data_IF_004953670280
#
_entry.id   IF_004953670280
#
_cell.length_a   1.000
_cell.length_b   1.000
_cell.length_c   1.000
_cell.angle_alpha   90.00
_cell.angle_beta   90.00
_cell.angle_gamma   90.00
#
_symmetry.space_group_name_H-M   'P 1'
#
loop_
_entity.id
_entity.type
_entity.pdbx_description
1 polymer ?
#
# COMPACT_ATOMS: atom_id res chain seq x y z
N UNK A 1 52.84 13.95 -36.45
CA UNK A 1 52.35 13.20 -35.21
C UNK A 1 50.55 14.26 -34.99
N UNK A 2 49.88 13.33 -35.29
CA UNK A 2 48.65 13.70 -35.49
C UNK A 2 47.70 12.54 -34.55
N UNK A 3 47.36 12.57 -33.25
CA UNK A 3 46.82 11.41 -32.40
C UNK A 3 45.43 12.21 -32.82
N UNK A 4 44.01 11.03 -32.93
CA UNK A 4 42.56 11.77 -33.21
C UNK A 4 42.57 11.11 -31.50
N UNK A 5 41.02 12.03 -31.22
CA UNK A 5 40.47 11.88 -29.86
C UNK A 5 39.38 10.61 -29.74
N UNK A 6 39.76 9.98 -29.10
CA UNK A 6 38.40 9.17 -29.43
C UNK A 6 37.51 9.39 -27.84
N UNK A 7 36.73 9.87 -28.16
CA UNK A 7 35.10 10.35 -27.41
C UNK A 7 34.49 9.27 -27.27
N UNK A 8 34.52 8.38 -26.10
CA UNK A 8 32.99 6.90 -25.79
C UNK A 8 31.96 7.78 -25.46
N UNK A 9 30.54 7.97 -26.27
CA UNK A 9 29.49 8.51 -25.71
C UNK A 9 28.62 7.40 -25.20
N UNK A 10 29.12 6.98 -23.87
CA UNK A 10 27.67 5.97 -23.60
C UNK A 10 26.57 6.29 -23.23
N UNK A 11 26.06 6.51 -24.22
CA UNK A 11 24.32 6.98 -23.78
C UNK A 11 24.17 5.32 -22.35
N UNK A 12 23.83 5.79 -21.31
CA UNK A 12 22.82 5.38 -20.44
C UNK A 12 21.33 5.52 -20.76
N UNK A 13 20.97 4.32 -21.54
CA UNK A 13 19.44 4.30 -21.58
C UNK A 13 18.90 4.18 -20.12
N UNK A 14 18.21 4.89 -19.46
CA UNK A 14 17.27 4.80 -18.20
C UNK A 14 16.35 3.82 -18.89
N UNK A 15 16.59 2.48 -18.47
CA UNK A 15 15.67 1.68 -18.48
C UNK A 15 14.70 1.67 -16.77
N UNK A 16 13.53 2.48 -17.24
CA UNK A 16 12.55 2.91 -16.51
C UNK A 16 12.27 1.32 -16.65
N UNK A 17 12.03 0.40 -15.56
CA UNK A 17 11.65 -1.01 -15.67
C UNK A 17 9.79 -0.69 -15.90
N UNK A 18 9.61 -1.13 -16.78
CA UNK A 18 8.05 -1.38 -16.91
C UNK A 18 7.38 -1.88 -15.24
N UNK A 19 6.31 -1.74 -14.55
CA UNK A 19 5.78 -2.27 -13.43
C UNK A 19 5.72 -4.05 -13.64
N UNK A 20 6.03 -4.78 -12.63
CA UNK A 20 5.93 -6.46 -13.17
C UNK A 20 4.35 -6.80 -12.86
N UNK A 21 4.79 -6.89 -14.43
CA UNK A 21 2.60 -7.23 -14.50
C UNK A 21 2.41 -8.69 -14.54
N UNK A 22 3.26 -9.47 -13.29
CA UNK A 22 3.18 -10.74 -12.62
C UNK A 22 2.76 -10.59 -11.16
N UNK A 23 2.81 -9.52 -10.88
CA UNK A 23 2.74 -9.54 -9.16
C UNK A 23 1.15 -10.09 -9.14
N UNK A 24 1.13 -11.16 -7.77
CA UNK A 24 -0.28 -11.63 -7.64
C UNK A 24 -1.17 -10.37 -6.99
N UNK A 25 -2.35 -10.43 -7.24
CA UNK A 25 -3.22 -9.62 -6.42
C UNK A 25 -2.86 -9.63 -4.63
N UNK A 26 -3.20 -8.56 -4.52
CA UNK A 26 -2.58 -8.26 -3.03
C UNK A 26 -1.61 -7.12 -2.56
N UNK A 27 -0.74 -7.10 -1.82
CA UNK A 27 0.61 -6.42 -1.10
C UNK A 27 1.26 -7.51 -0.47
N UNK A 28 2.57 -7.50 -0.68
CA UNK A 28 3.79 -7.82 -0.99
C UNK A 28 4.70 -7.18 -0.13
N UNK A 29 5.36 -7.12 0.85
CA UNK A 29 6.55 -6.42 1.31
C UNK A 29 7.64 -7.08 2.45
N UNK A 30 8.60 -6.94 2.25
CA UNK A 30 9.55 -7.11 3.53
C UNK A 30 9.36 -6.68 4.66
N UNK A 31 9.35 -7.42 6.03
CA UNK A 31 9.22 -6.26 7.44
C UNK A 31 9.49 -7.33 8.31
N UNK A 32 11.06 -6.95 8.99
CA UNK A 32 11.53 -7.48 9.81
C UNK A 32 12.33 -8.74 9.27
N UNK A 33 13.14 -8.67 7.95
CA UNK A 33 13.40 -9.30 7.41
C UNK A 33 12.39 -10.76 7.11
N UNK A 34 11.27 -10.86 7.16
CA UNK A 34 10.06 -11.49 7.09
C UNK A 34 9.09 -11.19 5.40
N UNK A 35 9.38 -12.19 4.72
CA UNK A 35 8.16 -11.58 3.84
C UNK A 35 6.96 -11.74 3.93
N UNK A 36 6.40 -10.67 3.50
CA UNK A 36 5.04 -10.87 4.34
C UNK A 36 4.08 -10.40 2.72
N UNK A 37 3.16 -11.59 2.80
CA UNK A 37 1.80 -11.65 1.88
C UNK A 37 0.77 -11.48 2.36
N UNK A 38 0.54 -10.62 1.68
CA UNK A 38 -1.56 -10.21 2.49
C UNK A 38 -2.13 -9.97 1.36
N UNK A 39 -2.82 -11.42 0.81
CA UNK A 39 -4.16 -11.40 -0.06
C UNK A 39 -5.78 -11.19 -0.01
N UNK A 40 -5.92 -11.82 1.44
CA UNK A 40 -7.20 -11.65 1.74
C UNK A 40 -7.38 -9.96 2.09
N UNK A 41 -8.90 -9.87 1.50
CA UNK A 41 -9.90 -8.42 1.99
C UNK A 41 -10.05 -8.93 4.12
N UNK A 42 -10.11 -7.84 4.44
CA UNK A 42 -10.84 -7.63 5.82
C UNK A 42 -12.09 -8.23 5.97
N UNK A 43 -12.23 -8.46 7.61
CA UNK A 43 -13.07 -9.48 7.53
C UNK A 43 -14.23 -8.26 8.47
N UNK A 44 -15.71 -8.87 8.53
CA UNK A 44 -16.78 -7.74 9.32
C UNK A 44 -15.98 -7.64 11.10
N UNK A 45 -16.17 -6.68 11.53
CA UNK A 45 -15.59 -6.41 12.91
C UNK A 45 -16.24 -5.14 13.25
N UNK A 46 -15.97 -4.90 14.45
CA UNK A 46 -16.50 -3.41 15.30
C UNK A 46 -16.19 -2.12 15.45
N UNK A 47 -15.76 -1.65 14.62
CA UNK A 47 -14.30 -0.54 14.55
C UNK A 47 -15.00 0.42 13.47
N UNK A 48 -14.45 1.47 13.25
CA UNK A 48 -14.61 2.93 12.64
C UNK A 48 -14.15 2.76 11.27
N UNK A 49 -13.06 1.73 11.15
CA UNK A 49 -12.26 1.49 9.78
C UNK A 49 -13.17 0.22 9.23
N UNK A 50 -14.13 -0.41 9.97
CA UNK A 50 -14.54 -1.62 9.59
C UNK A 50 -16.15 -1.73 9.47
N UNK A 51 -16.99 -1.97 8.40
CA UNK A 51 -18.09 -1.81 8.38
C UNK A 51 -19.04 -2.22 9.19
N UNK A 52 -19.70 -1.98 9.84
CA UNK A 52 -20.61 -2.59 11.59
C UNK A 52 -21.99 -3.53 10.23
N UNK A 53 -21.76 -4.76 10.75
CA UNK A 53 -22.98 -5.79 10.54
C UNK A 53 -22.10 -6.86 9.83
N UNK A 54 -23.22 -7.78 9.64
CA UNK A 54 -22.77 -9.23 8.55
C UNK A 54 -23.17 -8.79 7.18
N UNK A 55 -22.03 -8.49 6.84
CA UNK A 55 -21.75 -7.97 5.15
C UNK A 55 -21.38 -9.78 4.73
N UNK A 56 -21.32 -10.16 3.62
CA UNK A 56 -21.23 -10.68 2.51
C UNK A 56 -19.97 -10.66 2.21
N UNK A 57 -19.13 -11.63 1.72
CA UNK A 57 -17.37 -11.75 1.68
C UNK A 57 -17.32 -11.18 0.16
N UNK A 58 -18.33 -10.82 -0.53
CA UNK A 58 -18.39 -9.64 -1.57
C UNK A 58 -18.45 -8.19 -1.29
N UNK A 59 -18.88 -7.89 -0.53
CA UNK A 59 -19.70 -6.62 0.16
C UNK A 59 -18.27 -6.51 0.86
N UNK A 60 -17.11 -7.20 1.93
CA UNK A 60 -16.38 -7.19 2.58
C UNK A 60 -15.07 -6.54 1.80
N UNK A 61 -14.84 -7.53 0.57
CA UNK A 61 -14.23 -7.28 -0.45
C UNK A 61 -14.45 -5.80 -1.32
N UNK A 62 -15.41 -5.76 -1.31
CA UNK A 62 -16.06 -3.90 -1.56
C UNK A 62 -15.29 -3.08 -0.73
N UNK A 63 -15.69 -3.06 0.11
CA UNK A 63 -14.84 -2.40 1.99
C UNK A 63 -13.99 -2.27 2.29
N UNK A 64 -12.79 -3.19 1.63
CA UNK A 64 -11.23 -3.54 1.48
C UNK A 64 -10.45 -2.84 0.96
N UNK A 65 -11.20 -2.33 -0.59
CA UNK A 65 -10.57 -1.70 -1.19
C UNK A 65 -11.53 -0.58 -2.46
N UNK A 66 -11.58 0.29 -2.13
CA UNK A 66 -12.27 1.07 -2.62
C UNK A 66 -11.63 2.43 -3.03
N UNK A 67 -12.01 3.40 -3.91
CA UNK A 67 -12.03 4.55 -4.35
C UNK A 67 -13.31 5.54 -3.93
N UNK A 68 -12.94 6.88 -3.74
CA UNK A 68 -14.00 7.91 -3.50
C UNK A 68 -13.49 8.57 -4.64
N UNK A 69 -14.40 8.71 -5.66
CA UNK A 69 -14.24 9.74 -6.93
C UNK A 69 -14.29 11.27 -5.85
N UNK A 70 -15.39 11.38 -5.40
CA UNK A 70 -15.45 12.52 -4.46
C UNK A 70 -14.38 13.63 -4.07
N UNK A 71 -13.29 12.58 -3.42
CA UNK A 71 -12.59 13.06 -2.51
C UNK A 71 -11.51 12.58 -2.93
N UNK A 72 -11.29 11.88 -4.71
CA UNK A 72 -9.93 11.63 -5.22
C UNK A 72 -9.41 10.76 -4.21
N UNK A 73 -9.82 9.51 -3.49
CA UNK A 73 -8.87 9.18 -2.64
C UNK A 73 -8.95 7.32 -2.82
N UNK A 74 -7.90 7.00 -2.36
CA UNK A 74 -7.75 4.97 -2.55
C UNK A 74 -7.78 4.43 -0.87
N UNK A 75 -8.55 3.83 -0.21
CA UNK A 75 -8.39 2.94 0.67
C UNK A 75 -7.81 1.23 0.02
N UNK A 76 -6.54 1.49 0.83
CA UNK A 76 -6.23 -0.62 0.40
C UNK A 76 -6.43 -1.16 1.78
N UNK A 77 -6.66 -2.46 2.05
CA UNK A 77 -6.82 -3.01 3.62
C UNK A 77 -6.61 -3.85 3.10
N UNK A 78 -5.56 -5.23 3.43
CA UNK A 78 -5.12 -6.58 3.61
C UNK A 78 -5.05 -7.67 4.40
N UNK A 79 -4.84 -8.68 4.90
CA UNK A 79 -4.44 -8.97 5.52
C UNK A 79 -3.59 -10.88 5.04
N UNK A 80 -3.17 -11.25 6.01
CA UNK A 80 -2.34 -12.71 5.89
C UNK A 80 -3.52 -13.62 5.74
N UNK A 81 -4.59 -14.27 6.21
CA UNK A 81 -5.25 -15.28 6.53
C UNK A 81 -6.86 -14.48 6.48
N UNK A 82 -7.63 -15.37 5.67
CA UNK A 82 -9.11 -14.93 5.81
C UNK A 82 -10.06 -15.63 6.63
N UNK A 83 -9.44 -16.63 7.58
CA UNK A 83 -10.20 -16.90 8.81
C UNK A 83 -9.68 -16.28 10.37
N UNK A 84 -8.25 -16.65 10.39
CA UNK A 84 -7.95 -16.59 12.08
C UNK A 84 -6.21 -15.10 11.07
N UNK A 85 -6.71 -14.25 10.98
CA UNK A 85 -6.06 -13.56 10.30
C UNK A 85 -5.08 -12.69 11.82
N UNK A 86 -3.58 -13.10 11.04
CA UNK A 86 -2.41 -12.46 12.75
C UNK A 86 -2.05 -11.33 11.89
N UNK A 87 -1.94 -10.77 11.22
CA UNK A 87 -0.97 -9.49 10.51
C UNK A 87 -2.51 -8.73 9.35
N UNK A 88 -2.07 -7.48 9.26
CA UNK A 88 -3.35 -7.08 8.44
C UNK A 88 -2.36 -5.15 8.19
N UNK A 89 -2.61 -4.95 6.77
CA UNK A 89 -2.13 -3.44 6.45
C UNK A 89 -3.07 -2.76 6.11
N UNK A 90 -3.24 -1.64 5.89
CA UNK A 90 -3.67 -0.29 5.06
C UNK A 90 -3.11 0.67 4.55
N UNK A 91 -3.27 0.71 3.61
CA UNK A 91 -2.48 1.86 2.72
C UNK A 91 -3.98 2.85 2.05
N UNK A 92 -3.46 4.40 2.60
CA UNK A 92 -4.72 5.21 1.86
C UNK A 92 -3.45 5.87 1.62
N UNK A 93 -4.69 7.00 0.02
CA UNK A 93 -3.27 8.14 -0.46
C UNK A 93 -4.80 8.60 -1.41
N UNK A 94 -4.08 9.69 -1.41
CA UNK A 94 -4.49 10.62 -2.98
C UNK A 94 -4.29 10.20 -4.12
N UNK A 95 -5.56 9.38 -5.16
CA UNK A 95 -5.24 9.23 -6.50
C UNK A 95 -6.39 9.74 -7.31
N UNK A 96 -6.46 10.14 -8.97
CA UNK A 96 -7.07 10.57 -9.70
C UNK A 96 -7.15 9.56 -10.84
N UNK A 97 -8.07 9.35 -11.29
CA UNK A 97 -8.38 8.37 -12.56
C UNK A 97 -7.58 9.28 -13.73
N UNK A 98 -7.38 10.26 -13.68
CA UNK A 98 -7.48 11.40 -14.41
C UNK A 98 -6.00 11.31 -14.87
N UNK A 99 -5.24 10.99 -13.69
CA UNK A 99 -3.70 10.66 -14.17
C UNK A 99 -3.42 10.71 -15.50
N UNK A 100 -2.41 11.52 -16.43
CA UNK A 100 -2.17 11.38 -17.66
C UNK A 100 -0.98 10.40 -17.83
N UNK A 101 0.29 10.41 -16.75
CA UNK A 101 1.48 10.29 -16.73
C UNK A 101 1.88 9.43 -15.61
N UNK A 102 2.30 8.15 -15.30
CA UNK A 102 2.98 7.55 -14.16
C UNK A 102 4.02 7.02 -14.73
N UNK A 103 4.85 7.26 -13.40
CA UNK A 103 4.50 6.82 -11.95
C UNK A 103 3.87 7.96 -11.54
N UNK A 104 3.05 7.87 -10.88
CA UNK A 104 1.96 8.84 -10.12
C UNK A 104 2.51 9.08 -8.36
N UNK A 105 3.32 10.22 -7.94
CA UNK A 105 3.45 10.47 -6.80
C UNK A 105 2.03 10.73 -6.26
N UNK A 106 1.24 10.17 -4.76
CA UNK A 106 0.56 10.88 -4.40
C UNK A 106 1.64 12.47 -3.39
N UNK A 107 0.30 13.35 -3.43
CA UNK A 107 0.86 14.03 -2.33
C UNK A 107 0.79 13.96 -0.40
N UNK A 108 -0.45 12.96 -0.50
CA UNK A 108 -0.71 12.81 0.95
C UNK A 108 -0.60 10.86 0.72
N UNK A 109 -0.24 10.49 1.61
CA UNK A 109 -0.68 9.43 2.04
C UNK A 109 -0.51 8.65 3.08
N UNK A 110 -1.11 7.40 3.84
CA UNK A 110 -0.98 6.88 5.15
C UNK A 110 -0.99 5.44 4.90
N UNK A 111 0.04 4.99 6.10
CA UNK A 111 0.27 3.21 6.24
C UNK A 111 0.17 2.89 7.39
N UNK A 112 -0.55 2.22 7.56
CA UNK A 112 -0.71 0.77 8.80
C UNK A 112 -0.68 -0.38 9.04
N UNK A 113 0.38 -0.48 9.68
CA UNK A 113 0.05 -2.10 9.98
C UNK A 113 -0.11 -2.66 11.32
N UNK A 114 -0.56 -3.87 11.24
CA UNK A 114 -1.44 -4.28 12.47
C UNK A 114 -0.85 -5.61 12.74
N UNK A 115 -0.56 -5.83 14.20
CA UNK A 115 -0.18 -6.88 14.47
C UNK A 115 -1.95 -7.63 15.23
N UNK A 116 -2.61 -8.45 14.97
CA UNK A 116 -3.80 -8.53 15.19
C UNK A 116 -3.61 -9.80 16.42
N UNK A 117 -2.90 -10.64 16.75
CA UNK A 117 -2.55 -11.36 18.04
C UNK A 117 -2.78 -10.44 19.26
N UNK A 118 -2.84 -8.97 19.32
CA UNK A 118 -2.78 -8.70 20.67
C UNK A 118 -3.65 -7.15 20.79
N UNK A 119 -4.45 -6.45 19.42
CA UNK A 119 -5.35 -5.88 19.32
C UNK A 119 -7.11 -6.25 18.34
N UNK A 120 -7.03 -7.75 18.37
CA UNK A 120 -8.49 -7.72 17.42
C UNK A 120 -7.82 -6.83 15.86
N UNK A 121 -9.39 -7.84 15.01
CA UNK A 121 -8.99 -7.33 13.50
C UNK A 121 -9.64 -6.20 13.39
N UNK A 122 -9.16 -5.14 14.37
CA UNK A 122 -9.95 -3.91 14.02
C UNK A 122 -9.41 -2.62 13.51
N UNK A 123 -8.47 -2.10 12.59
CA UNK A 123 -8.16 -0.92 12.31
C UNK A 123 -8.87 0.11 13.17
N UNK A 124 -8.20 1.16 14.02
CA UNK A 124 -8.08 2.20 13.90
C UNK A 124 -7.59 3.12 14.14
N UNK A 125 -8.03 4.46 14.11
CA UNK A 125 -6.62 5.74 14.97
C UNK A 125 -6.57 5.86 15.65
N UNK A 126 -6.84 5.78 16.52
CA UNK A 126 -6.19 5.50 17.97
C UNK A 126 -5.65 3.71 18.34
N UNK A 127 -5.50 3.21 17.29
CA UNK A 127 -4.69 1.71 18.12
C UNK A 127 -3.06 2.30 18.06
N UNK A 128 -3.09 2.65 19.50
CA UNK A 128 -1.52 3.23 19.76
C UNK A 128 -1.02 2.04 20.11
N UNK A 129 -1.20 0.80 20.24
CA UNK A 129 -0.36 -0.23 20.88
C UNK A 129 0.31 -1.18 19.75
N UNK A 130 -0.06 -1.08 18.29
CA UNK A 130 0.61 -1.61 17.14
C UNK A 130 1.65 -0.35 16.18
N UNK A 131 2.07 -0.23 15.15
CA UNK A 131 2.92 0.16 14.58
C UNK A 131 1.77 1.13 14.04
N UNK A 132 2.06 2.20 14.62
CA UNK A 132 1.03 3.42 14.28
C UNK A 132 1.08 3.99 13.00
N UNK A 133 0.05 3.97 12.55
CA UNK A 133 0.33 4.79 11.13
C UNK A 133 0.82 6.26 11.07
N UNK A 134 1.63 6.03 9.78
CA UNK A 134 2.39 7.26 9.85
C UNK A 134 1.78 7.80 8.87
N UNK A 135 1.25 8.79 8.43
CA UNK A 135 1.33 9.75 7.39
C UNK A 135 1.68 10.94 7.19
N UNK A 136 1.96 11.38 5.37
CA UNK A 136 2.85 12.49 5.14
C UNK A 136 2.54 13.85 5.91
N UNK A 137 1.40 14.08 6.48
CA UNK A 137 0.76 14.75 7.48
C UNK A 137 1.89 14.87 8.93
N UNK A 138 2.27 13.94 9.21
CA UNK A 138 2.59 13.52 10.50
C UNK A 138 4.08 13.66 10.48
N UNK A 139 4.61 12.59 9.20
CA UNK A 139 6.26 12.39 7.99
C UNK A 139 6.27 12.33 7.30
N UNK A 140 7.00 12.34 7.30
CA UNK A 140 7.48 12.14 5.50
C UNK A 140 8.12 10.94 5.22
N UNK A 141 7.73 10.03 5.74
CA UNK A 141 8.80 8.58 6.27
C UNK A 141 8.11 7.69 5.07
N UNK A 142 6.96 7.89 4.48
CA UNK A 142 5.91 7.16 3.73
C UNK A 142 6.85 7.52 2.37
N UNK A 143 6.53 6.31 1.27
CA UNK A 143 6.72 7.03 0.04
C UNK A 143 5.54 5.74 -0.90
N UNK A 144 4.37 6.25 -1.27
CA UNK A 144 3.51 5.53 -2.47
C UNK A 144 4.31 6.17 -3.99
N UNK A 145 4.20 5.05 -5.15
CA UNK A 145 4.60 5.56 -6.01
C UNK A 145 3.06 4.71 -7.05
N UNK A 146 2.10 4.82 -7.80
CA UNK A 146 1.37 4.45 -8.30
C UNK A 146 2.25 4.30 -10.18
N UNK A 147 2.06 2.79 -10.44
CA UNK A 147 2.54 2.62 -11.75
C UNK A 147 2.09 2.45 -12.77
N UNK A 148 0.58 1.59 -12.37
CA UNK A 148 -0.31 1.78 -13.56
C UNK A 148 -1.96 1.66 -12.79
N UNK A 149 -2.83 1.87 -13.51
CA UNK A 149 -4.48 2.14 -13.47
C UNK A 149 -5.47 1.36 -14.78
N UNK A 150 -5.46 0.76 -14.69
CA UNK A 150 -6.58 -0.09 -15.55
C UNK A 150 -7.29 -1.11 -15.22
N UNK A 151 -8.32 -1.20 -16.50
CA UNK A 151 -9.64 -2.13 -15.50
C UNK A 151 -10.00 -2.03 -14.29
N UNK A 152 -10.51 -1.00 -13.73
CA UNK A 152 -10.59 -1.01 -12.17
C UNK A 152 -9.13 -1.66 -11.16
N UNK A 153 -8.14 -1.87 -11.69
CA UNK A 153 -6.81 -2.38 -11.03
C UNK A 153 -5.67 -1.34 -11.12
N UNK A 154 -5.29 -0.70 -9.38
CA UNK A 154 -4.43 -0.15 -9.63
C UNK A 154 -3.41 -0.66 -8.86
N UNK A 155 -1.94 -0.83 -9.38
CA UNK A 155 -0.74 -1.27 -8.96
C UNK A 155 -0.10 -0.15 -8.73
N UNK A 156 1.49 0.18 -7.57
CA UNK A 156 2.04 0.67 -7.05
C UNK A 156 3.15 -0.10 -6.27
N UNK A 157 3.66 0.80 -5.98
CA UNK A 157 4.68 0.63 -4.66
C UNK A 157 4.72 1.09 -3.89
N UNK A 158 5.21 0.91 -2.63
CA UNK A 158 5.18 1.63 -1.03
C UNK A 158 6.83 1.08 -0.73
N UNK A 159 6.91 2.72 0.16
CA UNK A 159 8.05 2.40 1.67
C UNK A 159 7.47 3.08 2.93
N UNK A 160 7.95 2.56 3.47
CA UNK A 160 7.89 3.42 5.01
C UNK A 160 8.50 3.24 6.23
N UNK A 161 8.73 4.04 7.28
CA UNK A 161 9.52 3.79 8.64
C UNK A 161 8.33 3.73 9.16
N UNK A 162 8.11 2.58 9.83
CA UNK A 162 6.99 2.51 10.96
C UNK A 162 7.19 2.82 12.46
N UNK A 163 6.63 3.52 13.45
CA UNK A 163 6.67 3.96 14.26
C UNK A 163 6.25 2.85 15.63
N UNK A 164 6.72 2.42 16.37
CA UNK A 164 6.10 1.50 17.40
C UNK A 164 5.75 1.88 18.51
N UNK A 165 4.91 1.96 19.07
CA UNK A 165 4.08 2.35 20.35
C UNK A 165 5.08 1.91 22.04
N UNK A 166 5.37 0.76 21.70
CA UNK A 166 5.98 -0.19 22.61
C UNK A 166 7.45 -1.09 22.04
N UNK A 167 8.26 -0.21 21.37
CA UNK A 167 9.78 -1.23 20.73
C UNK A 167 10.19 0.28 19.40
N UNK A 168 11.04 -0.16 18.92
CA UNK A 168 12.04 0.52 17.89
C UNK A 168 10.76 0.38 16.38
N UNK A 169 11.35 1.35 15.69
CA UNK A 169 10.90 1.70 14.35
C UNK A 169 11.61 0.64 13.89
N UNK A 170 10.54 0.50 12.72
CA UNK A 170 10.76 -0.93 11.93
C UNK A 170 10.23 0.10 10.09
N UNK A 171 11.61 -0.72 9.18
CA UNK A 171 11.24 0.14 8.04
C UNK A 171 10.49 -1.22 6.82
N UNK A 172 9.74 -0.42 6.30
CA UNK A 172 9.41 -0.99 4.79
C UNK A 172 10.21 -0.55 3.95
N UNK A 173 10.79 -1.28 3.34
CA UNK A 173 12.12 -0.80 2.58
C UNK A 173 11.25 -1.16 0.72
N UNK A 174 10.41 -2.10 0.43
CA UNK A 174 10.01 -2.66 -0.71
C UNK A 174 8.67 -3.14 -0.79
N UNK A 175 7.54 -2.63 -0.44
CA UNK A 175 6.58 -2.88 -0.61
C UNK A 175 5.89 -2.43 -2.10
N UNK A 176 4.62 -3.91 -2.66
CA UNK A 176 4.25 -3.59 -3.59
C UNK A 176 2.51 -3.90 -3.31
N UNK A 177 1.85 -3.44 -4.10
CA UNK A 177 0.45 -4.05 -4.12
C UNK A 177 -0.20 -3.86 -5.73
N UNK A 178 -1.09 -4.77 -5.93
CA UNK A 178 -1.88 -4.79 -6.78
C UNK A 178 -3.70 -5.23 -6.81
N UNK A 179 -4.22 -4.48 -6.67
CA UNK A 179 -5.38 -5.06 -6.32
C UNK A 179 -6.78 -4.29 -7.29
N UNK A 180 -7.47 -4.67 -7.36
CA UNK A 180 -9.41 -4.15 -8.01
C UNK A 180 -9.05 -3.20 -7.05
N UNK A 181 -9.74 -1.77 -7.37
CA UNK A 181 -10.76 -0.66 -6.89
C UNK A 181 -12.33 -1.13 -6.79
N UNK A 182 -13.27 -0.46 -5.83
CA UNK A 182 -14.86 -0.39 -6.13
C UNK A 182 -14.78 0.91 -6.34
N UNK A 183 -15.97 1.39 -6.53
CA UNK A 183 -16.32 2.57 -6.29
C UNK A 183 -17.15 2.64 -4.84
N UNK A 184 -17.12 3.72 -4.74
CA UNK A 184 -17.78 4.28 -3.59
C UNK A 184 -19.33 4.39 -3.45
#
# INVERSE_FOLDING_TARGET
MRSPLFVFFVCLLLAAGAPPTDSPNGIYFHFKERKMLLTHPMRNGKSNFLPRGRFSDKKLDTLSNWFDAERHYVEIVRQDNPVRPTIGIALGFEFDEEVEEYPFTPAYAVLQLKDFGWGGVEFSPNDTLNYTGVSNDVSNDITIEILDFQNDTITGTFSGLLLSGAGPMAAIDSGTFRVRLYRK
#
